data_IF_477802539549
#
_entry.id   IF_477802539549
#
_cell.length_a   1.000
_cell.length_b   1.000
_cell.length_c   1.000
_cell.angle_alpha   90.00
_cell.angle_beta   90.00
_cell.angle_gamma   90.00
#
_symmetry.space_group_name_H-M   'P 1'
#
loop_
_entity.id
_entity.type
_entity.pdbx_description
1 polymer ?
#
# COMPACT_ATOMS: atom_id res chain seq x y z
N UNK A 1 -2.55 21.88 -15.04
CA UNK A 1 -1.68 20.77 -13.76
C UNK A 1 -0.34 20.57 -14.78
N UNK A 2 0.85 20.59 -14.43
CA UNK A 2 2.00 20.53 -14.89
C UNK A 2 2.41 19.03 -15.23
N UNK A 3 2.98 19.25 -16.38
CA UNK A 3 3.57 17.82 -17.48
C UNK A 3 4.76 17.70 -16.60
N UNK A 4 5.35 16.36 -16.10
CA UNK A 4 6.95 16.50 -16.13
C UNK A 4 7.15 14.82 -16.96
N UNK A 5 8.44 15.47 -16.85
CA UNK A 5 8.85 13.81 -18.06
C UNK A 5 10.02 13.09 -17.38
N UNK A 6 9.73 11.72 -17.29
CA UNK A 6 10.53 10.70 -16.49
C UNK A 6 11.44 9.58 -17.53
N UNK A 7 12.51 9.49 -17.68
CA UNK A 7 13.19 8.48 -18.66
C UNK A 7 12.61 7.27 -17.69
N UNK A 8 12.66 6.49 -18.64
CA UNK A 8 12.10 5.16 -18.28
C UNK A 8 12.59 4.24 -19.45
N UNK A 9 13.13 3.02 -19.17
CA UNK A 9 13.69 2.24 -20.07
C UNK A 9 13.23 1.77 -21.25
N UNK A 10 13.32 1.50 -22.30
CA UNK A 10 12.72 0.92 -23.21
C UNK A 10 11.70 -0.41 -23.33
N UNK A 11 12.37 -1.36 -22.18
CA UNK A 11 11.46 -2.18 -21.77
C UNK A 11 10.37 -1.92 -20.85
N UNK A 12 10.28 -1.37 -19.76
CA UNK A 12 8.92 -0.62 -19.36
C UNK A 12 8.31 0.28 -19.82
N UNK A 13 8.74 0.88 -20.81
CA UNK A 13 7.00 1.62 -21.70
C UNK A 13 6.79 0.74 -22.63
N UNK A 14 7.66 -0.68 -23.13
CA UNK A 14 6.76 -2.30 -23.74
C UNK A 14 5.76 -2.52 -22.61
N UNK A 15 6.50 -2.84 -21.31
CA UNK A 15 5.24 -3.17 -20.33
C UNK A 15 3.99 -2.23 -20.18
N UNK A 16 4.37 -1.11 -19.68
CA UNK A 16 3.07 0.14 -19.85
C UNK A 16 2.19 -0.18 -20.89
N UNK A 17 2.82 0.24 -22.36
CA UNK A 17 1.96 0.13 -22.96
C UNK A 17 1.07 -1.18 -23.83
N UNK A 18 1.45 -2.05 -23.34
CA UNK A 18 0.81 -3.60 -23.32
C UNK A 18 -0.63 -3.49 -21.94
N UNK A 19 0.15 -3.03 -21.07
CA UNK A 19 -0.57 -2.82 -19.74
C UNK A 19 -1.67 -1.53 -19.86
N UNK A 20 -1.69 -0.60 -20.29
CA UNK A 20 -2.45 0.59 -20.75
C UNK A 20 -3.87 0.17 -22.05
N UNK A 21 -2.97 -1.01 -22.89
CA UNK A 21 -3.96 -1.85 -23.99
C UNK A 21 -5.02 -2.72 -23.32
N UNK A 22 -4.19 -3.62 -22.37
CA UNK A 22 -5.04 -4.49 -21.48
C UNK A 22 -6.03 -3.78 -20.89
N UNK A 23 -5.85 -2.85 -20.34
CA UNK A 23 -7.28 -2.21 -19.23
C UNK A 23 -7.83 -1.17 -19.79
N UNK A 24 -7.43 -0.48 -21.76
CA UNK A 24 -8.45 0.57 -21.80
C UNK A 24 -7.99 1.80 -21.75
N UNK A 25 -7.05 1.89 -20.91
CA UNK A 25 -6.47 3.15 -20.18
C UNK A 25 -5.57 4.03 -21.02
N UNK A 26 -5.26 5.24 -20.42
CA UNK A 26 -3.94 5.87 -21.36
C UNK A 26 -3.10 5.52 -20.51
N UNK A 27 -1.63 5.81 -20.90
CA UNK A 27 -0.65 5.58 -20.44
C UNK A 27 0.06 6.49 -19.35
N UNK A 28 -0.19 7.42 -19.12
CA UNK A 28 -0.07 8.26 -17.42
C UNK A 28 -1.16 7.47 -16.86
N UNK A 29 -2.39 7.20 -17.13
CA UNK A 29 -3.58 6.48 -15.90
C UNK A 29 -2.92 5.56 -15.68
N UNK A 30 -2.44 4.65 -16.27
CA UNK A 30 -1.83 3.18 -16.00
C UNK A 30 0.03 3.67 -15.27
N UNK A 31 0.46 4.67 -15.19
CA UNK A 31 1.52 4.87 -14.52
C UNK A 31 1.43 5.65 -13.58
N UNK A 32 0.26 6.59 -13.06
CA UNK A 32 -0.42 6.94 -11.97
C UNK A 32 -0.67 5.53 -11.10
N UNK A 33 -1.84 4.86 -11.49
CA UNK A 33 -1.76 3.83 -10.58
C UNK A 33 -0.48 2.70 -10.26
N UNK A 34 0.21 2.65 -10.98
CA UNK A 34 1.08 1.52 -11.04
C UNK A 34 2.21 2.20 -10.08
N UNK A 35 2.25 3.82 -9.74
CA UNK A 35 3.14 4.09 -8.80
C UNK A 35 2.56 4.62 -7.86
N UNK A 36 0.97 4.61 -7.68
CA UNK A 36 0.22 4.63 -6.29
C UNK A 36 0.41 3.12 -5.61
N UNK A 37 0.18 2.19 -6.78
CA UNK A 37 0.36 0.88 -6.36
C UNK A 37 1.58 0.80 -5.45
N UNK A 38 2.66 1.19 -6.08
CA UNK A 38 4.05 0.69 -5.75
C UNK A 38 4.21 1.31 -3.85
N UNK A 39 3.24 2.57 -3.77
CA UNK A 39 3.86 3.21 -2.33
C UNK A 39 3.14 2.67 -1.76
N UNK A 40 1.82 2.22 -1.76
CA UNK A 40 1.03 1.22 -0.64
C UNK A 40 1.36 -0.18 -0.54
N UNK A 41 2.61 -0.66 -1.17
CA UNK A 41 2.91 -1.72 -1.03
C UNK A 41 4.03 -1.60 -0.14
N UNK A 42 4.74 -0.35 -0.20
CA UNK A 42 6.08 0.05 0.54
C UNK A 42 5.53 0.38 1.73
N UNK A 43 4.18 1.21 2.00
CA UNK A 43 3.54 1.21 3.00
C UNK A 43 3.33 0.00 3.97
N UNK A 44 2.09 -0.31 3.33
CA UNK A 44 1.74 -2.37 3.91
C UNK A 44 3.41 -2.72 4.61
N UNK A 45 4.20 -3.20 3.62
CA UNK A 45 5.32 -3.20 4.49
C UNK A 45 5.85 -3.25 5.40
N UNK A 46 6.02 -1.50 5.70
CA UNK A 46 6.44 -1.02 6.41
C UNK A 46 5.82 -1.33 8.19
N UNK A 47 4.78 -0.93 7.61
CA UNK A 47 3.64 -1.39 8.94
C UNK A 47 3.75 -3.02 8.96
N UNK A 48 4.09 -3.79 8.35
CA UNK A 48 3.90 -5.28 8.92
C UNK A 48 5.41 -5.34 9.69
N UNK A 49 6.34 -4.73 9.08
CA UNK A 49 7.98 -4.63 9.55
C UNK A 49 7.90 -4.00 11.20
N UNK A 50 6.96 -3.11 11.21
CA UNK A 50 6.60 -2.36 12.48
C UNK A 50 5.61 -3.53 13.66
N UNK A 51 4.42 -4.00 13.18
CA UNK A 51 3.81 -5.28 13.54
C UNK A 51 5.19 -6.14 13.94
N UNK A 52 5.76 -6.84 13.47
CA UNK A 52 6.62 -7.75 13.69
C UNK A 52 7.32 -7.40 14.95
N UNK A 53 8.22 -6.33 14.47
CA UNK A 53 8.93 -5.77 15.94
C UNK A 53 8.42 -5.93 16.98
N UNK A 54 7.24 -5.15 17.68
CA UNK A 54 6.15 -5.16 18.48
C UNK A 54 5.78 -6.15 18.68
N UNK A 55 5.26 -7.21 18.53
CA UNK A 55 5.06 -8.50 18.69
C UNK A 55 6.54 -9.08 19.51
N UNK A 56 8.13 -8.85 18.52
CA UNK A 56 8.67 -10.02 19.35
C UNK A 56 9.38 -8.90 20.71
N UNK A 57 8.51 -7.72 21.07
CA UNK A 57 8.54 -7.63 22.18
C UNK A 57 7.59 -7.95 23.10
N UNK A 58 7.72 -9.24 23.84
CA UNK A 58 6.64 -9.24 25.22
C UNK A 58 5.12 -9.10 26.05
N UNK A 59 6.29 -7.24 26.40
CA UNK A 59 5.39 -6.46 27.14
C UNK A 59 4.83 -5.92 26.71
N UNK A 60 5.28 -5.12 25.53
CA UNK A 60 4.38 -4.05 24.51
C UNK A 60 3.23 -5.16 23.33
N UNK A 61 3.62 -6.21 23.20
CA UNK A 61 2.51 -6.96 22.38
C UNK A 61 1.30 -7.60 23.40
N UNK A 62 1.44 -7.63 25.33
CA UNK A 62 0.68 -8.23 25.89
C UNK A 62 -0.49 -6.81 26.07
N UNK A 63 -0.01 -5.36 25.94
CA UNK A 63 -0.24 -4.04 26.26
C UNK A 63 -1.15 -4.12 24.77
N UNK A 64 -0.65 -3.70 23.43
CA UNK A 64 -1.53 -4.12 22.49
C UNK A 64 -2.64 -5.26 22.80
N UNK A 65 -2.69 -6.32 22.80
CA UNK A 65 -3.82 -7.21 23.21
C UNK A 65 -4.98 -6.79 24.08
N UNK A 66 -4.09 -5.93 25.28
CA UNK A 66 -5.29 -5.57 26.17
C UNK A 66 -5.65 -4.63 25.41
N UNK A 67 -5.41 -3.91 24.83
CA UNK A 67 -6.04 -2.49 23.98
C UNK A 67 -7.15 -3.23 22.94
N UNK A 68 -6.51 -3.87 21.92
CA UNK A 68 -7.70 -4.41 21.30
C UNK A 68 -8.49 -5.69 21.58
N UNK A 69 -8.50 -6.29 22.38
CA UNK A 69 -9.71 -6.53 23.37
C UNK A 69 -10.81 -5.37 23.92
N UNK A 70 -9.93 -4.15 24.23
CA UNK A 70 -10.87 -2.89 24.97
C UNK A 70 -11.73 -2.84 23.67
N UNK A 71 -10.53 -2.75 22.32
CA UNK A 71 -11.66 -2.04 20.93
C UNK A 71 -12.75 -2.94 20.77
N UNK A 72 -12.17 -4.46 20.61
CA UNK A 72 -13.46 -5.25 20.57
C UNK A 72 -15.14 -4.87 20.97
N UNK A 73 -15.03 -4.58 22.25
CA UNK A 73 -16.58 -4.31 22.66
C UNK A 73 -17.27 -2.85 21.93
N UNK A 74 -16.56 -2.00 21.45
CA UNK A 74 -16.96 -1.21 20.29
C UNK A 74 -17.46 -1.69 19.07
N UNK A 75 -17.51 -2.92 18.60
CA UNK A 75 -17.71 -3.26 17.23
C UNK A 75 -18.80 -3.31 16.93
N UNK A 76 -19.85 -3.37 18.10
CA UNK A 76 -21.43 -3.37 17.80
C UNK A 76 -21.98 -1.85 18.31
N UNK A 77 -20.92 -0.95 18.35
CA UNK A 77 -21.47 0.64 18.41
C UNK A 77 -22.17 0.88 16.95
N UNK A 78 -23.14 1.66 16.90
CA UNK A 78 -23.67 1.58 15.53
C UNK A 78 -24.33 0.87 14.52
N UNK A 79 -24.37 -0.60 15.19
CA UNK A 79 -25.16 -1.67 14.42
C UNK A 79 -26.79 -1.44 14.67
#
# INVERSE_FOLDING_TARGET
>A
MATELVRISSESLRVLRALARKSGESLPAVLARAVEWYRRKLLLRRANEAYDRLRADPKAWREELRERARWKNTLADDI
#
